data_IF_066525709902
#
_entry.id   IF_066525709902
#
_cell.length_a   1.000
_cell.length_b   1.000
_cell.length_c   1.000
_cell.angle_alpha   90.00
_cell.angle_beta   90.00
_cell.angle_gamma   90.00
#
_symmetry.space_group_name_H-M   'P 1'
#
loop_
_entity.id
_entity.type
_entity.pdbx_description
1 polymer ?
#
# COMPACT_ATOMS: atom_id res chain seq x y z
N UNK A 1 3.64 8.79 12.98
CA UNK A 1 4.70 9.16 12.57
C UNK A 1 6.29 9.30 13.24
N UNK A 2 6.28 8.40 14.45
CA UNK A 2 7.08 7.78 15.20
C UNK A 2 8.33 6.24 13.66
N UNK A 3 7.38 5.90 13.72
CA UNK A 3 7.24 5.24 12.40
C UNK A 3 8.36 5.19 11.40
N UNK A 4 8.06 6.09 11.09
CA UNK A 4 9.13 6.31 9.50
C UNK A 4 10.51 6.29 10.16
N UNK A 5 10.83 6.93 11.33
CA UNK A 5 11.98 7.08 12.08
C UNK A 5 12.48 5.68 12.85
N UNK A 6 11.76 4.59 13.05
CA UNK A 6 12.25 3.24 13.44
C UNK A 6 12.02 2.23 12.41
N UNK A 7 12.47 2.90 10.80
CA UNK A 7 12.92 2.81 9.66
C UNK A 7 14.70 2.20 9.66
N UNK A 8 15.04 1.18 9.64
CA UNK A 8 16.61 0.52 9.18
C UNK A 8 17.06 2.21 8.71
N UNK A 9 18.60 2.45 9.04
CA UNK A 9 18.70 3.74 8.61
C UNK A 9 19.05 3.60 7.10
N UNK A 10 19.59 2.46 6.89
CA UNK A 10 19.83 1.92 5.37
C UNK A 10 18.67 2.50 4.63
N UNK A 11 17.04 2.13 4.74
CA UNK A 11 16.02 2.98 3.92
C UNK A 11 15.43 4.35 4.52
N UNK A 12 16.23 4.60 5.56
CA UNK A 12 15.73 6.26 5.77
C UNK A 12 16.56 7.48 4.93
N UNK A 13 17.60 7.05 4.29
CA UNK A 13 18.97 7.91 3.53
C UNK A 13 18.25 7.53 1.67
N UNK A 14 17.10 7.01 1.61
CA UNK A 14 16.85 6.30 -0.60
C UNK A 14 15.65 7.71 -0.41
N UNK A 15 15.49 8.24 -1.58
CA UNK A 15 14.92 8.81 -1.72
C UNK A 15 13.23 8.16 -2.06
N UNK A 16 12.45 9.35 -1.69
CA UNK A 16 11.19 8.66 -0.81
C UNK A 16 10.09 9.13 -2.16
N UNK A 17 9.54 8.32 -2.70
CA UNK A 17 8.31 8.28 -3.66
C UNK A 17 6.76 7.73 -3.49
N UNK A 18 5.92 8.50 -2.89
CA UNK A 18 4.82 8.51 -2.39
C UNK A 18 4.08 7.68 -3.76
N UNK A 19 3.09 6.86 -3.35
CA UNK A 19 1.77 6.59 -4.52
C UNK A 19 0.66 7.31 -4.59
N UNK A 20 0.66 8.65 -5.03
CA UNK A 20 -0.81 9.03 -4.97
C UNK A 20 -2.17 8.83 -5.82
N UNK A 21 -2.93 8.50 -5.44
CA UNK A 21 -4.42 8.12 -6.33
C UNK A 21 -5.31 9.53 -6.80
N UNK A 22 -5.10 9.92 -5.77
CA UNK A 22 -6.13 11.05 -5.57
C UNK A 22 -7.30 10.87 -4.16
N UNK A 23 -7.69 9.41 -4.25
CA UNK A 23 -8.33 9.44 -3.03
C UNK A 23 -7.64 9.42 -1.44
N UNK A 24 -8.70 9.58 -0.62
CA UNK A 24 -8.56 10.04 1.06
C UNK A 24 -7.24 9.58 1.41
N UNK A 25 -7.17 8.19 1.61
CA UNK A 25 -5.49 7.46 2.12
C UNK A 25 -3.94 7.73 1.53
N UNK A 26 -4.25 7.91 0.12
CA UNK A 26 -3.23 8.63 -0.60
C UNK A 26 -2.43 9.90 -0.19
N UNK A 27 -3.91 10.96 0.03
CA UNK A 27 -3.85 12.34 -0.30
C UNK A 27 -3.12 12.43 1.69
N UNK A 28 -3.67 11.47 2.39
CA UNK A 28 -3.30 12.03 4.05
C UNK A 28 -1.95 11.33 4.18
N UNK A 29 -1.38 10.27 3.02
CA UNK A 29 -0.31 9.96 3.44
C UNK A 29 1.00 10.92 3.10
N UNK A 30 0.35 11.23 1.31
CA UNK A 30 1.07 12.75 0.90
C UNK A 30 1.33 13.79 1.46
N UNK A 31 0.19 14.18 2.08
CA UNK A 31 -0.48 15.51 3.37
C UNK A 31 0.86 15.20 4.57
N UNK A 32 0.73 13.84 4.89
CA UNK A 32 1.92 13.95 6.37
C UNK A 32 3.11 13.60 6.17
N UNK A 33 3.57 13.05 4.48
CA UNK A 33 4.85 13.09 4.33
C UNK A 33 5.03 14.56 4.02
N UNK A 34 4.78 15.53 3.62
CA UNK A 34 5.03 17.20 3.41
C UNK A 34 5.20 17.48 4.46
N UNK A 35 4.56 17.05 5.58
CA UNK A 35 4.63 17.27 7.39
C UNK A 35 6.11 17.43 7.94
N UNK A 36 7.24 16.09 7.16
CA UNK A 36 8.30 15.29 7.23
C UNK A 36 9.27 15.83 6.54
N UNK A 37 8.45 16.74 5.15
CA UNK A 37 9.75 17.27 4.60
C UNK A 37 11.07 17.29 5.27
N UNK A 38 11.66 18.11 5.89
CA UNK A 38 12.70 18.49 6.40
C UNK A 38 13.38 17.69 7.02
N UNK A 39 12.75 16.42 7.08
CA UNK A 39 13.47 14.78 7.81
C UNK A 39 13.38 14.04 6.38
N UNK A 40 13.24 14.31 5.15
CA UNK A 40 13.06 13.12 4.19
C UNK A 40 14.19 13.53 2.90
N UNK A 41 14.87 12.63 2.77
CA UNK A 41 16.24 13.03 1.41
C UNK A 41 15.25 13.49 0.37
N UNK A 42 15.16 12.76 -0.19
CA UNK A 42 13.96 13.53 -1.49
C UNK A 42 12.75 12.74 -1.81
N UNK A 43 11.65 13.87 -1.56
CA UNK A 43 10.33 13.80 -2.09
C UNK A 43 9.63 13.40 -3.49
N UNK A 44 9.31 12.87 -3.81
CA UNK A 44 8.72 12.72 -5.22
C UNK A 44 7.08 12.11 -5.06
N UNK A 45 6.44 12.57 -5.66
CA UNK A 45 4.94 12.06 -5.89
C UNK A 45 4.79 11.50 -7.59
N UNK A 46 4.33 9.96 -7.21
CA UNK A 46 4.16 9.22 -8.53
C UNK A 46 2.50 8.83 -8.18
N UNK A 47 1.69 8.86 -9.57
CA UNK A 47 0.42 8.98 -10.26
C UNK A 47 0.46 7.95 -11.21
N UNK A 48 -0.36 7.01 -11.01
CA UNK A 48 -0.70 6.18 -11.96
C UNK A 48 -2.50 5.99 -12.67
N UNK A 49 -2.32 7.18 -13.64
CA UNK A 49 -3.55 7.32 -13.91
C UNK A 49 -4.29 5.70 -15.58
N UNK A 50 -5.18 5.18 -14.89
CA UNK A 50 -5.82 4.07 -15.83
C UNK A 50 -6.71 4.42 -16.89
N UNK A 51 -7.28 5.56 -16.56
CA UNK A 51 -8.01 6.27 -17.83
C UNK A 51 -9.31 5.30 -18.27
N UNK A 52 -9.67 5.20 -16.54
CA UNK A 52 -10.75 3.94 -16.68
C UNK A 52 -12.13 4.92 -16.77
N UNK A 53 -12.34 5.89 -16.14
CA UNK A 53 -13.47 6.97 -15.84
C UNK A 53 -12.93 8.22 -16.91
N UNK A 54 -12.73 8.55 -18.22
CA UNK A 54 -12.61 9.48 -18.46
C UNK A 54 -13.84 10.13 -18.71
N UNK A 55 -14.28 11.68 -18.85
CA UNK A 55 -13.48 12.89 -18.21
C UNK A 55 -12.67 12.92 -16.67
N UNK A 56 -13.56 11.91 -15.96
CA UNK A 56 -13.24 12.10 -14.26
C UNK A 56 -11.67 11.75 -14.15
N UNK A 57 -11.16 11.08 -14.37
CA UNK A 57 -9.79 10.47 -14.15
C UNK A 57 -8.50 11.19 -14.56
N UNK A 58 -9.08 12.07 -15.89
CA UNK A 58 -8.03 13.14 -16.30
C UNK A 58 -7.91 14.30 -15.44
N UNK A 59 -9.10 14.80 -15.21
CA UNK A 59 -9.08 15.85 -14.33
C UNK A 59 -8.82 15.50 -12.85
N UNK A 60 -9.32 14.51 -11.57
CA UNK A 60 -8.41 14.14 -10.95
C UNK A 60 -7.25 14.21 -10.87
N UNK A 61 -6.21 13.32 -12.27
CA UNK A 61 -4.88 14.59 -12.54
C UNK A 61 -4.47 15.26 -12.70
N UNK A 62 -5.22 16.39 -13.21
CA UNK A 62 -4.87 17.94 -13.31
C UNK A 62 -5.25 18.19 -12.03
N UNK A 63 -5.94 18.36 -10.79
CA UNK A 63 -5.99 18.55 -9.42
C UNK A 63 -4.89 17.90 -9.16
N UNK A 64 -4.34 17.00 -8.74
CA UNK A 64 -2.82 16.61 -8.19
C UNK A 64 -1.69 16.95 -8.83
N UNK A 65 -1.56 16.94 -9.89
CA UNK A 65 -0.19 17.89 -10.50
C UNK A 65 -0.35 19.29 -9.86
N UNK A 66 -1.68 20.22 -9.96
CA UNK A 66 -2.02 21.55 -9.37
C UNK A 66 -1.69 21.68 -8.42
N UNK A 67 -1.79 20.51 -7.28
CA UNK A 67 -1.03 20.30 -5.88
C UNK A 67 0.24 20.41 -5.50
N UNK A 68 0.95 19.61 -6.29
CA UNK A 68 2.48 19.13 -6.27
C UNK A 68 2.87 20.43 -6.42
N UNK A 69 2.43 21.04 -7.85
CA UNK A 69 2.98 22.37 -8.00
C UNK A 69 3.16 23.33 -6.91
N UNK A 70 1.95 23.37 -6.21
CA UNK A 70 1.94 24.06 -4.83
C UNK A 70 2.50 24.20 -3.53
N UNK A 71 2.48 22.12 -3.16
CA UNK A 71 3.87 21.96 -2.25
C UNK A 71 5.49 22.12 -3.20
N UNK A 72 5.71 22.61 -4.28
CA UNK A 72 6.78 22.41 -4.72
C UNK A 72 7.49 20.75 -4.70
N UNK A 73 6.64 20.09 -4.82
CA UNK A 73 7.25 18.38 -5.08
C UNK A 73 6.76 17.99 -6.26
N UNK A 74 7.94 17.45 -6.96
CA UNK A 74 8.18 17.11 -8.39
C UNK A 74 6.82 15.64 -8.32
N UNK A 75 6.28 15.87 -9.80
CA UNK A 75 5.31 14.80 -9.99
C UNK A 75 5.53 13.64 -11.16
N UNK A 76 5.31 13.02 -11.29
CA UNK A 76 5.95 12.01 -12.36
C UNK A 76 4.64 11.08 -12.22
N UNK A 77 3.90 10.98 -13.57
CA UNK A 77 2.25 10.32 -13.96
C UNK A 77 2.70 9.58 -15.04
N UNK A 78 2.12 8.70 -15.10
CA UNK A 78 2.08 7.10 -16.05
C UNK A 78 0.39 7.37 -16.72
N UNK A 79 0.05 7.48 -17.43
CA UNK A 79 -1.35 7.48 -18.44
C UNK A 79 -1.43 5.91 -18.97
N UNK A 80 -2.39 4.98 -18.24
CA UNK A 80 -2.33 3.94 -19.38
C UNK A 80 -3.89 3.73 -19.32
N UNK A 81 -4.32 2.89 -20.51
CA UNK A 81 -5.97 2.68 -21.02
C UNK A 81 -5.54 1.16 -21.38
N UNK A 82 -6.08 0.07 -20.65
CA UNK A 82 -6.27 -1.37 -21.42
C UNK A 82 -6.69 -1.61 -22.16
N UNK A 83 -5.97 -1.78 -22.80
CA UNK A 83 -6.31 -2.00 -24.94
C UNK A 83 -7.80 -3.25 -24.87
N UNK A 84 -8.01 -4.62 -23.73
CA UNK A 84 -9.18 -5.13 -23.39
C UNK A 84 -9.33 -5.37 -21.93
N UNK A 85 -10.58 -5.19 -21.25
CA UNK A 85 -11.06 -6.07 -19.96
C UNK A 85 -9.87 -7.03 -19.96
N UNK A 86 -8.79 -6.53 -18.35
CA UNK A 86 -8.25 -7.29 -18.28
C UNK A 86 -8.83 -8.23 -17.36
N UNK A 87 -8.55 -9.67 -17.23
CA UNK A 87 -9.58 -10.80 -16.46
C UNK A 87 -9.17 -10.59 -15.05
N UNK A 88 -8.09 -9.94 -14.96
CA UNK A 88 -8.09 -9.34 -13.18
C UNK A 88 -7.54 -7.80 -13.56
N UNK A 89 -8.45 -6.85 -13.72
CA UNK A 89 -8.05 -5.68 -13.44
C UNK A 89 -6.96 -4.83 -12.17
N UNK A 90 -7.39 -5.20 -11.40
CA UNK A 90 -6.61 -5.32 -10.10
C UNK A 90 -5.26 -5.55 -9.89
N UNK A 91 -5.08 -6.74 -10.26
CA UNK A 91 -3.70 -7.50 -10.49
C UNK A 91 -2.96 -6.96 -11.78
N UNK A 92 -3.85 -6.45 -12.76
CA UNK A 92 -2.64 -5.91 -13.59
C UNK A 92 -3.10 -4.40 -13.28
N UNK A 93 -3.50 -3.60 -12.64
CA UNK A 93 -2.95 -2.66 -12.31
C UNK A 93 -1.96 -2.45 -11.27
N UNK A 94 -1.69 -3.20 -10.52
CA UNK A 94 -0.78 -3.45 -9.20
C UNK A 94 0.72 -3.58 -10.18
N UNK A 95 0.70 -4.75 -10.99
CA UNK A 95 1.59 -5.07 -11.75
C UNK A 95 2.44 -3.99 -12.49
N UNK A 96 1.39 -3.24 -13.35
CA UNK A 96 1.51 -2.05 -14.18
C UNK A 96 2.40 -0.96 -12.92
N UNK A 97 1.65 -0.54 -12.18
CA UNK A 97 2.65 0.32 -10.86
C UNK A 97 4.15 0.35 -10.24
N UNK A 98 3.83 -1.44 -10.17
CA UNK A 98 5.42 -1.70 -9.55
C UNK A 98 6.43 -1.66 -10.72
N UNK A 99 5.73 -1.94 -11.63
CA UNK A 99 6.79 -1.37 -13.42
C UNK A 99 7.12 -0.29 -13.31
N UNK A 100 6.07 0.82 -13.25
CA UNK A 100 6.15 2.42 -13.01
C UNK A 100 7.15 2.52 -11.90
N UNK A 101 7.28 2.10 -10.59
CA UNK A 101 7.80 2.82 -9.69
C UNK A 101 9.53 2.45 -9.85
N UNK A 102 9.73 0.84 -10.56
CA UNK A 102 10.97 0.79 -10.77
C UNK A 102 11.77 1.50 -12.18
N UNK A 103 10.76 1.63 -13.14
CA UNK A 103 11.52 2.36 -13.88
C UNK A 103 11.92 4.00 -13.34
N UNK A 104 11.28 4.40 -13.02
CA UNK A 104 11.53 6.18 -11.32
C UNK A 104 12.25 5.78 -10.56
N UNK A 105 12.56 4.52 -10.15
CA UNK A 105 13.73 4.45 -9.42
C UNK A 105 15.24 4.22 -9.84
N UNK A 106 14.91 3.19 -11.19
CA UNK A 106 15.91 3.03 -11.65
C UNK A 106 16.88 4.14 -12.41
N UNK A 107 16.01 5.13 -12.93
CA UNK A 107 16.43 6.80 -13.33
C UNK A 107 16.95 7.27 -12.49
N UNK A 108 16.86 7.06 -11.30
CA UNK A 108 17.29 7.95 -10.05
C UNK A 108 19.02 7.58 -9.78
N UNK A 109 19.68 8.51 -9.71
CA UNK A 109 21.27 7.84 -9.04
C UNK A 109 21.31 7.09 -7.96
N UNK A 110 22.14 6.47 -8.10
CA UNK A 110 22.30 5.17 -7.28
C UNK A 110 20.98 3.94 -7.31
N UNK A 111 20.03 4.03 -8.14
CA UNK A 111 19.04 3.07 -8.71
C UNK A 111 18.19 2.53 -7.51
N UNK A 112 18.52 3.43 -6.22
CA UNK A 112 17.62 3.14 -5.01
C UNK A 112 16.62 3.99 -4.68
N UNK A 113 15.32 3.23 -4.08
CA UNK A 113 14.34 4.11 -3.46
C UNK A 113 13.43 4.28 -2.69
N UNK A 114 12.47 4.68 -1.84
CA UNK A 114 11.87 3.97 -0.61
C UNK A 114 9.94 4.28 -1.51
N UNK A 115 9.57 3.18 -1.70
CA UNK A 115 7.83 3.75 -2.23
C UNK A 115 7.02 3.57 -1.24
N UNK A 116 6.43 4.69 -0.69
CA UNK A 116 5.04 4.95 0.13
C UNK A 116 3.79 4.41 -0.45
N UNK A 117 3.12 3.57 0.29
CA UNK A 117 1.42 3.56 -0.31
C UNK A 117 1.29 3.41 1.10
N UNK A 118 -0.58 4.19 0.66
CA UNK A 118 -1.45 4.06 1.66
C UNK A 118 -2.36 2.95 2.34
N UNK A 119 -1.73 2.12 1.88
CA UNK A 119 -2.43 0.65 2.49
C UNK A 119 -2.91 0.37 4.27
N UNK A 120 -4.34 0.89 4.46
CA UNK A 120 -4.36 1.10 6.19
C UNK A 120 -4.83 -0.40 6.42
N UNK A 121 -5.29 -0.54 7.95
CA UNK A 121 -5.80 -1.62 8.89
C UNK A 121 -7.06 -2.40 7.80
N UNK A 122 -7.74 -1.99 7.25
CA UNK A 122 -8.84 -2.29 6.21
C UNK A 122 -8.25 -3.23 4.96
N UNK A 123 -7.27 -2.64 4.29
CA UNK A 123 -6.46 -3.33 3.03
C UNK A 123 -5.59 -4.63 4.19
N UNK A 124 -5.48 -4.73 5.15
CA UNK A 124 -4.36 -5.58 5.31
C UNK A 124 -5.52 -7.16 6.03
N UNK A 125 -7.06 -6.34 6.80
CA UNK A 125 -8.02 -7.12 6.93
C UNK A 125 -8.69 -8.03 5.68
N UNK A 126 -8.39 -7.29 4.41
CA UNK A 126 -9.22 -7.91 2.96
C UNK A 126 -8.12 -8.53 2.17
N UNK A 127 -6.83 -8.70 2.73
CA UNK A 127 -5.60 -9.25 2.15
C UNK A 127 -5.56 -10.44 3.02
N UNK A 128 -5.68 -10.79 4.21
CA UNK A 128 -5.94 -11.72 4.91
C UNK A 128 -7.06 -12.64 4.81
N UNK A 129 -8.29 -11.98 4.44
CA UNK A 129 -9.23 -12.75 4.12
C UNK A 129 -9.47 -13.12 2.72
N UNK A 130 -9.15 -12.45 1.89
CA UNK A 130 -8.52 -12.85 0.60
C UNK A 130 -7.75 -14.27 0.42
N UNK A 131 -6.66 -14.36 1.20
CA UNK A 131 -5.91 -15.76 1.50
C UNK A 131 -6.37 -16.41 1.63
N UNK A 132 -6.96 -16.09 2.88
CA UNK A 132 -7.87 -17.50 4.25
C UNK A 132 -8.90 -18.21 3.16
N UNK A 133 -9.42 -17.24 2.11
CA UNK A 133 -10.50 -18.22 1.32
C UNK A 133 -10.36 -18.53 0.49
N UNK A 134 -8.10 -18.73 -0.05
CA UNK A 134 -8.22 -19.36 -0.94
C UNK A 134 -7.08 -20.32 -0.65
N UNK A 135 -7.02 -21.05 0.95
CA UNK A 135 -6.83 -21.91 1.61
C UNK A 135 -5.49 -21.71 1.50
N UNK A 136 -4.68 -20.72 1.88
CA UNK A 136 -3.17 -20.14 2.33
C UNK A 136 -3.09 -20.82 3.79
N UNK A 137 -1.62 -21.03 3.71
CA UNK A 137 -0.84 -21.56 4.78
C UNK A 137 -0.30 -20.31 5.53
N UNK A 138 0.36 -20.56 6.73
CA UNK A 138 0.70 -19.67 7.65
C UNK A 138 2.16 -18.42 7.25
N UNK A 139 2.49 -18.80 6.64
CA UNK A 139 3.35 -18.32 5.38
C UNK A 139 2.08 -17.08 4.71
N UNK A 140 1.16 -17.45 4.31
CA UNK A 140 0.88 -16.71 3.23
C UNK A 140 -0.43 -16.05 4.17
N UNK A 141 -0.75 -16.00 5.39
CA UNK A 141 -1.73 -15.28 6.45
C UNK A 141 -0.89 -14.43 6.82
N UNK A 142 0.27 -14.11 6.64
CA UNK A 142 0.94 -12.95 7.57
C UNK A 142 0.51 -11.98 6.48
N UNK A 143 -0.36 -11.55 5.75
CA UNK A 143 -1.12 -10.52 5.02
C UNK A 143 -0.13 -9.54 4.55
N UNK A 144 -0.26 -8.14 4.42
CA UNK A 144 1.27 -7.80 4.16
C UNK A 144 2.29 -6.94 5.18
N UNK A 145 3.67 -7.12 4.97
CA UNK A 145 4.36 -6.58 5.77
C UNK A 145 4.62 -4.61 5.89
N UNK A 146 4.70 -4.21 6.80
CA UNK A 146 5.13 -2.70 6.99
C UNK A 146 6.44 -2.09 5.99
N UNK A 147 7.14 -2.67 6.36
CA UNK A 147 8.40 -2.79 5.02
C UNK A 147 8.54 -4.22 4.39
N UNK A 148 8.57 -4.11 3.12
CA UNK A 148 8.71 -5.06 2.24
C UNK A 148 9.39 -5.01 0.52
N UNK A 149 10.51 -5.76 0.58
CA UNK A 149 11.32 -5.66 -0.97
C UNK A 149 10.41 -6.35 -1.80
N UNK A 150 9.78 -5.73 -2.70
CA UNK A 150 8.62 -6.07 -3.89
C UNK A 150 9.41 -5.97 -5.09
N UNK A 151 10.38 -6.96 -6.00
CA UNK A 151 11.44 -7.62 -6.59
C UNK A 151 11.85 -5.92 -7.01
N UNK A 152 12.73 -6.06 -6.32
CA UNK A 152 13.93 -4.95 -6.03
C UNK A 152 13.25 -4.03 -6.00
N UNK A 153 12.43 -3.02 -4.85
CA UNK A 153 11.35 -2.40 -4.91
C UNK A 153 11.10 -2.42 -2.71
N UNK A 154 11.80 -1.46 -2.27
CA UNK A 154 11.47 -1.30 -0.84
C UNK A 154 10.15 -0.38 -1.04
N UNK A 155 9.21 -0.77 -0.17
CA UNK A 155 7.59 -0.48 0.03
C UNK A 155 7.56 -0.36 1.48
N UNK A 156 7.14 0.87 1.61
CA UNK A 156 7.00 1.32 3.01
C UNK A 156 5.11 1.27 3.32
N UNK A 157 4.66 1.23 4.39
CA UNK A 157 2.99 1.00 4.36
C UNK A 157 2.67 1.77 5.92
N UNK A 158 2.95 3.25 5.78
CA UNK A 158 3.22 3.92 7.46
C UNK A 158 1.59 3.43 8.02
N UNK A 159 1.01 3.32 7.64
CA UNK A 159 -0.58 3.74 8.27
C UNK A 159 -1.39 2.23 7.70
N UNK A 160 -0.19 1.04 7.63
CA UNK A 160 -0.94 -0.52 7.88
C UNK A 160 -1.17 -1.12 9.18
N UNK A 161 -1.77 -0.60 10.39
CA UNK A 161 -2.22 -0.91 11.40
C UNK A 161 -3.29 0.48 12.14
N UNK A 162 -3.13 1.55 10.93
CA UNK A 162 -3.83 2.68 10.86
C UNK A 162 -5.41 2.50 10.63
N UNK A 163 -6.83 2.38 11.55
CA UNK A 163 -7.76 2.26 10.75
C UNK A 163 -8.53 3.71 10.04
N UNK A 164 -9.35 3.17 8.75
CA UNK A 164 -9.68 4.29 8.35
C UNK A 164 -10.15 5.34 8.98
N UNK A 165 -10.88 5.37 9.73
CA UNK A 165 -11.60 6.82 10.27
C UNK A 165 -10.57 7.54 11.03
N UNK A 166 -8.89 7.32 11.41
CA UNK A 166 -8.38 8.03 11.25
C UNK A 166 -7.77 8.90 10.60
N UNK A 167 -7.48 7.95 9.42
CA UNK A 167 -7.38 8.86 8.13
C UNK A 167 -7.98 10.03 7.70
N UNK A 168 -9.39 9.43 7.82
CA UNK A 168 -10.77 10.94 7.66
C UNK A 168 -10.86 11.32 8.73
N UNK A 169 -10.60 11.29 9.98
CA UNK A 169 -10.34 12.08 10.52
C UNK A 169 -9.30 13.86 10.47
N UNK A 170 -7.91 13.01 9.83
CA UNK A 170 -6.91 13.81 9.93
C UNK A 170 -6.64 14.79 8.51
N UNK A 171 -7.91 13.99 7.54
CA UNK A 171 -8.07 14.55 6.24
C UNK A 171 -9.13 16.43 6.51
N UNK A 172 -10.04 15.64 7.63
CA UNK A 172 -10.89 17.08 7.99
C UNK A 172 -10.55 17.80 8.68
N UNK A 173 -9.66 17.45 9.97
CA UNK A 173 -8.61 18.56 10.75
C UNK A 173 -7.63 19.18 9.43
N UNK A 174 -6.90 18.61 8.45
CA UNK A 174 -6.13 19.02 7.86
C UNK A 174 -6.64 19.92 6.35
N UNK A 175 -8.15 19.72 6.51
CA UNK A 175 -8.83 20.06 5.14
C UNK A 175 -8.46 19.79 3.88
N UNK A 176 -7.96 18.36 4.15
CA UNK A 176 -7.52 17.95 2.43
C UNK A 176 -8.51 18.17 1.56
N UNK A 177 -8.55 17.97 0.70
CA UNK A 177 -9.14 17.70 -0.89
C UNK A 177 -9.07 16.62 -1.23
N UNK A 178 -9.84 15.60 -1.29
CA UNK A 178 -9.57 14.27 -1.93
C UNK A 178 -10.72 13.90 -3.07
N UNK A 179 -10.40 13.24 -4.10
CA UNK A 179 -11.77 12.74 -4.69
C UNK A 179 -12.20 11.29 -4.29
N UNK A 180 -13.68 11.27 -4.55
CA UNK A 180 -14.20 10.02 -4.51
C UNK A 180 -14.14 8.75 -5.45
N UNK A 181 -13.12 7.74 -5.46
CA UNK A 181 -13.11 6.68 -6.04
C UNK A 181 -14.05 6.11 -6.62
N UNK A 182 -15.59 5.83 -7.01
CA UNK A 182 -16.76 5.70 -7.45
C UNK A 182 -16.34 4.08 -7.92
N UNK A 183 -14.90 3.81 -8.26
CA UNK A 183 -14.81 2.51 -8.97
C UNK A 183 -14.70 1.65 -7.83
N UNK A 184 -14.68 1.98 -6.56
CA UNK A 184 -14.58 1.07 -5.73
C UNK A 184 -15.78 0.39 -4.97
N UNK A 185 -17.09 0.88 -5.40
CA UNK A 185 -18.38 0.39 -5.19
C UNK A 185 -19.30 -1.19 -5.91
N UNK A 186 -18.49 -1.38 -6.77
CA UNK A 186 -18.83 -2.62 -7.60
C UNK A 186 -18.06 -3.79 -6.29
N UNK A 187 -19.34 -5.16 -6.81
CA UNK A 187 -18.99 -6.31 -5.60
C UNK A 187 -18.10 -7.06 -6.80
N UNK A 188 -17.81 -7.05 -8.03
CA UNK A 188 -17.41 -8.13 -8.72
C UNK A 188 -16.39 -8.61 -8.55
N UNK A 189 -15.42 -8.10 -7.88
CA UNK A 189 -14.02 -8.77 -7.67
C UNK A 189 -14.50 -9.15 -5.95
N UNK A 190 -13.53 -10.21 -5.30
CA UNK A 190 -12.85 -10.82 -4.59
C UNK A 190 -13.18 -9.78 -3.12
N UNK A 191 -11.85 -8.92 -3.13
CA UNK A 191 -11.73 -8.06 -2.39
C UNK A 191 -12.57 -6.83 -1.96
N UNK A 192 -13.48 -6.02 -2.80
CA UNK A 192 -14.51 -5.59 -2.98
C UNK A 192 -15.93 -5.97 -2.13
N UNK A 193 -15.85 -7.65 -2.42
CA UNK A 193 -17.06 -8.67 -1.85
C UNK A 193 -16.58 -8.49 0.09
N UNK A 194 -15.11 -8.49 0.05
CA UNK A 194 -14.95 -9.17 1.71
C UNK A 194 -14.95 -7.55 1.70
N UNK A 195 -14.50 -6.27 1.16
CA UNK A 195 -14.62 -5.04 2.02
C UNK A 195 -16.33 -5.06 2.14
N UNK A 196 -17.03 -5.31 1.54
CA UNK A 196 -18.88 -4.65 1.23
C UNK A 196 -19.70 -5.11 2.34
N UNK A 197 -19.35 -6.85 1.66
CA UNK A 197 -20.46 -8.03 2.66
C UNK A 197 -19.65 -8.18 3.80
N UNK A 198 -18.20 -9.31 3.54
CA UNK A 198 -17.76 -9.52 5.08
C UNK A 198 -17.71 -9.29 6.02
N UNK A 199 -16.65 -8.37 5.65
CA UNK A 199 -16.05 -7.37 6.72
C UNK A 199 -17.36 -6.65 7.92
N UNK A 200 -18.43 -6.09 7.18
CA UNK A 200 -19.28 -5.50 7.82
C UNK A 200 -19.95 -6.75 8.84
N UNK A 201 -20.78 -7.84 8.45
CA UNK A 201 -21.30 -9.12 8.69
C UNK A 201 -20.30 -9.67 10.05
N UNK A 202 -18.87 -9.55 9.55
CA UNK A 202 -17.78 -9.98 10.97
C UNK A 202 -17.46 -9.18 12.13
N UNK A 203 -18.10 -7.86 11.38
CA UNK A 203 -17.87 -6.34 12.84
C UNK A 203 -19.44 -6.16 13.27
N UNK A 204 -20.72 -6.85 13.24
CA UNK A 204 -21.47 -6.98 13.65
C UNK A 204 -21.13 -8.04 14.94
N UNK A 205 -20.34 -9.18 14.88
CA UNK A 205 -20.33 -9.78 15.79
C UNK A 205 -18.81 -9.47 16.37
N UNK A 206 -17.49 -9.04 15.91
CA UNK A 206 -16.57 -8.59 16.07
C UNK A 206 -16.26 -6.75 16.28
N UNK A 207 -16.78 -5.67 16.46
CA UNK A 207 -16.20 -4.64 16.43
C UNK A 207 -14.81 -4.09 15.97
N UNK A 208 -14.12 -5.18 17.30
CA UNK A 208 -12.27 -5.14 16.45
C UNK A 208 -11.70 -6.08 15.59
N UNK A 209 -12.67 -6.53 15.00
CA UNK A 209 -12.71 -7.50 13.75
C UNK A 209 -11.13 -7.40 13.09
N UNK A 210 -11.32 -5.97 12.39
CA UNK A 210 -9.94 -5.30 11.57
C UNK A 210 -8.32 -5.27 12.60
N UNK A 211 -8.88 -5.01 13.41
CA UNK A 211 -7.40 -5.40 14.39
C UNK A 211 -7.04 -6.52 14.79
N UNK A 212 -7.86 -7.68 15.25
CA UNK A 212 -7.96 -9.34 15.15
C UNK A 212 -7.09 -9.55 14.15
N UNK A 213 -7.49 -9.43 13.24
CA UNK A 213 -7.10 -10.02 11.61
C UNK A 213 -5.40 -9.73 11.72
N UNK A 214 -5.87 -8.36 12.12
CA UNK A 214 -3.82 -7.86 11.96
C UNK A 214 -3.28 -8.56 12.74
N UNK A 215 -3.75 -8.95 14.06
CA UNK A 215 -3.10 -9.17 15.48
C UNK A 215 -2.78 -10.82 15.08
N UNK A 216 -3.62 -11.50 14.11
CA UNK A 216 -3.96 -12.84 13.89
C UNK A 216 -2.85 -12.83 12.48
N UNK A 217 -2.65 -11.98 11.56
CA UNK A 217 -1.67 -11.82 10.57
C UNK A 217 -0.23 -12.03 11.18
N UNK A 218 0.17 -10.90 11.78
CA UNK A 218 1.21 -10.86 12.60
C UNK A 218 1.95 -11.95 13.46
N UNK A 219 0.67 -12.82 14.10
CA UNK A 219 1.43 -14.13 14.82
C UNK A 219 1.66 -15.26 13.91
N UNK A 220 0.57 -15.05 12.36
CA UNK A 220 0.81 -16.08 11.71
C UNK A 220 1.91 -16.07 10.62
N UNK A 221 2.82 -14.54 10.48
CA UNK A 221 3.99 -14.14 10.08
C UNK A 221 5.06 -14.83 11.13
N UNK A 222 4.82 -14.40 12.59
CA UNK A 222 6.08 -14.91 13.51
C UNK A 222 6.14 -17.09 13.70
N UNK A 223 4.78 -17.50 13.69
CA UNK A 223 4.92 -18.93 13.20
C UNK A 223 5.59 -19.45 12.06
N UNK A 224 5.46 -18.53 11.13
CA UNK A 224 5.85 -19.10 10.20
C UNK A 224 7.64 -18.78 10.07
N UNK A 225 7.51 -17.67 10.39
CA UNK A 225 9.09 -17.56 10.61
C UNK A 225 9.82 -18.36 11.38
N UNK A 226 9.31 -18.47 12.68
CA UNK A 226 10.23 -19.91 13.63
C UNK A 226 10.16 -21.29 12.99
N UNK A 227 9.21 -21.48 12.56
CA UNK A 227 9.04 -23.08 11.55
C UNK A 227 10.04 -23.14 10.44
N UNK A 228 10.38 -22.42 9.95
CA UNK A 228 11.36 -21.65 8.53
C UNK A 228 12.74 -21.99 9.28
N UNK A 229 12.86 -21.18 10.15
CA UNK A 229 14.22 -20.96 11.29
C UNK A 229 14.59 -22.40 11.73
N UNK A 230 13.29 -23.21 12.31
CA UNK A 230 13.93 -24.79 12.86
C UNK A 230 13.97 -25.62 11.85
N UNK A 231 13.11 -25.42 10.38
CA UNK A 231 13.55 -26.26 9.72
C UNK A 231 14.99 -26.51 8.53
N UNK A 232 15.43 -25.10 8.54
CA UNK A 232 16.89 -24.50 7.95
C UNK A 232 17.87 -25.45 9.39
N UNK A 233 17.87 -25.45 10.47
CA UNK A 233 18.57 -25.80 11.74
C UNK A 233 18.81 -27.04 11.55
N UNK A 234 17.17 -28.02 11.52
CA UNK A 234 17.55 -29.54 10.97
C UNK A 234 18.16 -29.40 10.11
N UNK A 235 18.00 -28.90 8.70
CA UNK A 235 18.56 -29.50 7.44
C UNK A 235 20.18 -29.07 7.46
N UNK A 236 20.57 -27.91 7.97
CA UNK A 236 21.96 -27.98 8.87
C UNK A 236 22.72 -28.94 9.29
N UNK A 237 22.20 -29.86 9.97
CA UNK A 237 22.37 -30.52 11.44
C UNK A 237 22.62 -31.95 10.66
N UNK A 238 21.54 -32.54 9.62
CA UNK A 238 21.31 -33.93 9.00
C UNK A 238 22.11 -33.66 7.68
N UNK A 239 23.04 -32.15 7.44
CA UNK A 239 23.89 -32.10 6.39
C UNK A 239 25.56 -32.60 6.65
N UNK A 240 25.67 -32.46 8.29
CA UNK A 240 27.16 -32.09 8.56
C UNK A 240 26.81 -33.70 9.64
N UNK A 241 26.09 -34.59 9.78
CA UNK A 241 26.24 -35.87 10.04
C UNK A 241 26.17 -36.46 9.28
#
# INVERSE_FOLDING_TARGET
MSRYLALPQALRGLPVWIAVSGGLDSTVLAAAALQLRSRLPALHFAHVNYRLRVPDSDREEASLRAWAKRAGVPIQVLRLRPKAKPANLQAWARERRLAFFRRLIAAQAGGRGLVWMAHHQGDQAETVLARLLRGAGLKGLRGMDEVEEIGGLWVFRPFLEVPKEALRVYAEAHRLVFHHDRSNEGVDYLRNRIRHRILPLLAEENPRILEALSIFAERAGQAASALEALAQAWLRRAAHG
#
